data_IF_981996749363
#
_entry.id   IF_981996749363
#
_cell.length_a   1.000
_cell.length_b   1.000
_cell.length_c   1.000
_cell.angle_alpha   90.00
_cell.angle_beta   90.00
_cell.angle_gamma   90.00
#
_symmetry.space_group_name_H-M   'P 1'
#
loop_
_entity.id
_entity.type
_entity.pdbx_description
1 polymer ?
#
# COMPACT_ATOMS: atom_id res chain seq x y z
N UNK A 1 -5.34 -4.89 -12.78
CA UNK A 1 -5.02 -5.98 -12.63
C UNK A 1 -6.12 -6.35 -11.19
N UNK A 2 -6.59 -5.53 -10.18
CA UNK A 2 -7.43 -5.94 -9.07
C UNK A 2 -8.89 -5.95 -9.53
N UNK A 3 -9.10 -5.27 -10.73
CA UNK A 3 -10.70 -5.79 -11.51
C UNK A 3 -10.85 -6.75 -12.45
N UNK A 4 -9.39 -7.33 -13.08
CA UNK A 4 -9.63 -8.31 -14.03
C UNK A 4 -9.62 -9.57 -12.62
N UNK A 5 -9.38 -9.94 -11.43
CA UNK A 5 -9.47 -10.78 -10.42
C UNK A 5 -11.04 -10.35 -9.84
N UNK A 6 -11.78 -9.65 -10.69
CA UNK A 6 -13.17 -9.00 -10.17
C UNK A 6 -13.71 -8.36 -8.47
N UNK A 7 -12.70 -7.32 -8.34
CA UNK A 7 -12.06 -7.44 -7.20
C UNK A 7 -11.51 -8.04 -6.31
N UNK A 8 -11.21 -7.73 -4.70
CA UNK A 8 -10.49 -8.14 -3.83
C UNK A 8 -11.53 -8.24 -2.62
N UNK A 9 -11.69 -9.07 -1.64
CA UNK A 9 -11.79 -9.21 -0.07
C UNK A 9 -9.96 -8.83 0.36
N UNK A 10 -10.36 -7.51 1.52
CA UNK A 10 -9.68 -7.81 2.28
C UNK A 10 -10.04 -7.70 3.90
N UNK A 11 -9.49 -7.48 4.90
CA UNK A 11 -9.60 -7.26 6.28
C UNK A 11 -8.82 -6.15 6.43
N UNK A 12 -9.85 -4.61 6.61
CA UNK A 12 -9.15 -3.35 7.11
C UNK A 12 -8.53 -3.55 8.23
N UNK A 13 -7.24 -3.14 8.78
CA UNK A 13 -6.79 -3.68 10.16
C UNK A 13 -6.93 -2.66 11.01
N UNK A 14 -7.03 -1.40 10.57
CA UNK A 14 -7.80 -0.14 11.36
C UNK A 14 -8.65 0.83 10.77
N UNK A 15 -9.60 1.30 10.96
CA UNK A 15 -10.72 2.31 10.17
C UNK A 15 -9.88 3.69 10.42
N UNK A 16 -10.14 4.33 8.78
CA UNK A 16 -9.48 5.38 9.09
C UNK A 16 -10.18 6.80 7.88
N UNK A 17 -9.88 8.07 7.97
CA UNK A 17 -10.66 8.78 6.91
C UNK A 17 -9.12 9.46 6.74
N UNK A 18 -9.49 9.84 5.47
CA UNK A 18 -8.02 10.66 4.91
C UNK A 18 -9.22 12.10 3.71
N UNK A 19 -9.20 12.77 4.45
CA UNK A 19 -10.00 13.96 3.81
C UNK A 19 -8.85 15.10 2.94
N UNK A 20 -7.71 14.39 2.58
CA UNK A 20 -6.82 14.93 1.70
C UNK A 20 -6.26 13.57 1.01
N UNK A 21 -7.16 12.87 0.47
CA UNK A 21 -6.63 12.18 -0.80
C UNK A 21 -6.77 12.90 -2.22
N UNK A 22 -5.60 12.95 -2.96
CA UNK A 22 -5.51 13.48 -3.86
C UNK A 22 -6.44 13.31 -5.57
N UNK A 23 -7.06 14.47 -5.99
CA UNK A 23 -8.22 14.24 -7.21
C UNK A 23 -7.17 14.05 -8.11
N UNK A 24 -7.25 13.05 -9.28
CA UNK A 24 -6.36 13.24 -10.71
C UNK A 24 -6.42 14.35 -11.67
N UNK A 25 -5.72 14.63 -12.21
CA UNK A 25 -6.04 16.03 -12.63
C UNK A 25 -6.43 17.41 -12.09
N UNK A 26 -6.91 17.54 -11.03
CA UNK A 26 -6.79 18.63 -10.02
C UNK A 26 -5.79 19.17 -9.58
N UNK A 27 -4.30 18.73 -9.33
CA UNK A 27 -3.12 19.10 -9.12
C UNK A 27 -2.94 20.50 -8.71
N UNK A 28 -3.06 21.31 -9.97
CA UNK A 28 -2.82 22.41 -10.05
C UNK A 28 -4.11 23.51 -10.03
N UNK A 29 -5.16 23.13 -9.94
CA UNK A 29 -6.52 23.92 -9.96
C UNK A 29 -6.10 24.87 -8.82
N UNK A 30 -6.72 26.50 -8.99
CA UNK A 30 -6.54 27.40 -7.96
C UNK A 30 -7.59 27.27 -7.03
N UNK A 31 -8.78 26.84 -7.15
CA UNK A 31 -9.73 26.43 -5.87
C UNK A 31 -11.10 28.06 -6.49
N UNK A 32 -10.37 28.70 -7.41
CA UNK A 32 -11.07 29.60 -7.42
C UNK A 32 -10.53 30.87 -7.00
N UNK A 33 -9.52 30.73 -6.44
CA UNK A 33 -8.23 31.35 -5.91
C UNK A 33 -7.87 32.56 -6.91
N UNK A 34 -7.52 33.64 -6.48
CA UNK A 34 -6.88 35.28 -7.47
C UNK A 34 -5.61 34.79 -6.83
N UNK A 35 -4.69 35.31 -7.88
CA UNK A 35 -3.86 35.44 -7.79
C UNK A 35 -2.65 36.01 -6.21
N UNK A 36 -3.26 36.86 -6.48
CA UNK A 36 -3.07 38.11 -4.55
C UNK A 36 -3.68 36.77 -3.60
N UNK A 37 -4.50 35.97 -3.44
CA UNK A 37 -5.02 35.13 -2.68
C UNK A 37 -3.77 34.67 -2.03
N UNK A 38 -3.46 33.64 -3.63
CA UNK A 38 -2.45 32.79 -3.36
C UNK A 38 -1.40 32.94 -3.24
N UNK A 39 -0.61 34.28 -3.53
CA UNK A 39 0.79 35.07 -3.17
C UNK A 39 0.61 35.43 -1.85
N UNK A 40 -0.81 35.06 -0.99
CA UNK A 40 -1.07 35.64 0.44
C UNK A 40 -1.09 34.39 1.10
N UNK A 41 -1.14 32.91 0.38
CA UNK A 41 -1.10 31.98 1.45
C UNK A 41 0.40 31.41 0.97
N UNK A 42 1.33 31.84 -0.10
CA UNK A 42 2.45 30.99 -0.19
C UNK A 42 3.59 31.99 0.60
N UNK A 43 3.31 33.41 1.05
CA UNK A 43 3.86 33.84 2.27
C UNK A 43 3.73 33.49 3.35
N UNK A 44 2.78 33.08 3.88
CA UNK A 44 2.51 32.39 5.66
C UNK A 44 2.29 30.92 5.49
N UNK A 45 2.24 30.25 4.30
CA UNK A 45 2.37 29.12 4.81
C UNK A 45 3.18 27.86 3.54
N UNK A 46 3.69 27.25 4.14
CA UNK A 46 4.49 26.01 3.41
C UNK A 46 4.33 24.30 3.14
N UNK A 47 5.13 23.49 2.47
CA UNK A 47 4.91 21.89 2.21
C UNK A 47 3.01 22.19 2.07
N UNK A 48 2.68 20.93 2.68
CA UNK A 48 1.31 20.31 3.44
C UNK A 48 0.85 21.28 3.19
N UNK A 49 0.74 22.27 4.41
CA UNK A 49 0.26 23.52 5.24
C UNK A 49 -0.24 24.25 3.96
N UNK A 50 0.10 24.57 3.01
CA UNK A 50 0.37 25.65 2.33
C UNK A 50 -0.90 24.55 1.13
N UNK A 51 -0.48 23.05 0.91
CA UNK A 51 -1.70 22.52 0.06
C UNK A 51 -3.20 22.80 0.30
N UNK A 52 -3.35 22.59 2.19
CA UNK A 52 -4.27 22.36 2.44
C UNK A 52 -5.06 23.55 1.83
N UNK A 53 -4.93 24.34 1.99
CA UNK A 53 -5.60 26.17 1.50
C UNK A 53 -6.55 25.74 0.27
N UNK A 54 -5.98 24.41 -0.91
CA UNK A 54 -6.65 24.07 -2.30
C UNK A 54 -7.20 23.22 -2.12
N UNK A 55 -8.61 23.14 -0.76
CA UNK A 55 -9.44 21.96 -0.50
C UNK A 55 -10.52 21.00 -1.47
N UNK A 56 -9.86 22.23 -3.15
CA UNK A 56 -10.90 21.61 -4.48
C UNK A 56 -10.07 20.04 -5.14
N UNK A 57 -8.38 20.24 -4.71
CA UNK A 57 -7.58 19.34 -5.30
C UNK A 57 -7.63 17.72 -4.16
N UNK A 58 -8.67 17.87 -3.49
CA UNK A 58 -8.74 16.45 -2.53
C UNK A 58 -10.10 16.06 -2.55
N UNK A 59 -10.34 14.48 -2.64
CA UNK A 59 -11.52 13.71 -2.05
C UNK A 59 -11.55 13.14 -0.89
N UNK A 60 -12.47 13.07 -0.16
CA UNK A 60 -12.72 12.42 1.29
C UNK A 60 -12.86 11.20 1.23
N UNK A 61 -11.66 10.40 1.43
CA UNK A 61 -11.88 8.52 1.55
C UNK A 61 -12.52 7.60 2.95
N UNK A 62 -12.67 7.05 3.17
CA UNK A 62 -13.66 6.75 4.36
C UNK A 62 -13.45 4.38 4.29
N UNK A 63 -12.68 3.95 5.27
CA UNK A 63 -12.77 2.52 5.49
C UNK A 63 -13.24 2.51 7.40
N UNK A 64 -13.54 1.85 6.99
CA UNK A 64 -14.45 0.85 8.57
C UNK A 64 -13.17 -0.32 8.48
N UNK A 65 -13.12 -0.54 10.22
CA UNK A 65 -12.15 -2.26 10.25
C UNK A 65 -12.97 -3.10 9.81
N UNK A 66 -12.42 -4.10 9.85
CA UNK A 66 -12.76 -5.33 9.16
C UNK A 66 -13.10 -5.55 7.91
N UNK A 67 -14.00 -6.61 6.96
CA UNK A 67 -14.45 -6.97 6.04
C UNK A 67 -14.84 -6.26 4.97
N UNK A 68 -13.87 -6.23 4.02
CA UNK A 68 -14.28 -4.99 3.22
C UNK A 68 -13.93 -5.86 1.40
N UNK A 69 -15.12 -5.57 0.61
CA UNK A 69 -14.30 -5.88 -0.90
C UNK A 69 -14.48 -4.41 -1.27
N UNK A 70 -12.94 -4.62 -2.41
CA UNK A 70 -11.74 -3.47 -3.20
C UNK A 70 -12.44 -3.93 -4.60
N UNK A 71 -12.92 -2.81 -5.39
CA UNK A 71 -12.30 -2.68 -6.87
C UNK A 71 -11.72 -2.39 -6.88
N UNK A 72 -10.45 -1.60 -8.40
CA UNK A 72 -9.15 -1.81 -8.51
C UNK A 72 -8.73 -0.11 -8.39
N UNK A 73 -10.20 0.57 -8.39
CA UNK A 73 -10.38 2.52 -8.06
C UNK A 73 -9.88 2.70 -6.03
N UNK A 74 -10.90 1.57 -5.59
CA UNK A 74 -11.08 1.40 -4.40
C UNK A 74 -9.55 0.70 -3.93
N UNK A 75 -9.28 -0.11 -4.06
CA UNK A 75 -8.05 -0.53 -3.67
C UNK A 75 -6.67 0.00 -3.84
N UNK A 76 -6.89 1.06 -4.88
CA UNK A 76 -5.85 1.72 -5.08
C UNK A 76 -5.66 3.19 -3.90
N UNK A 77 -7.10 3.64 -4.29
CA UNK A 77 -7.17 4.14 -2.72
C UNK A 77 -6.68 4.42 -1.47
N UNK A 78 -7.58 2.65 -0.87
CA UNK A 78 -7.06 2.20 -0.06
C UNK A 78 -5.69 2.06 0.72
N UNK A 79 -4.32 1.64 -0.89
CA UNK A 79 -3.19 1.30 -0.35
C UNK A 79 -2.29 2.66 0.04
N UNK A 80 -2.80 3.66 -0.97
CA UNK A 80 -2.46 4.79 -1.24
C UNK A 80 -2.69 6.11 -0.43
N UNK A 81 -3.77 6.21 0.26
CA UNK A 81 -4.25 6.98 1.85
C UNK A 81 -2.52 7.00 2.45
N UNK A 82 -2.29 8.59 3.09
CA UNK A 82 -1.22 8.51 3.55
C UNK A 82 -1.67 9.87 4.65
N UNK A 83 -2.23 10.58 4.60
CA UNK A 83 -3.06 11.39 5.17
C UNK A 83 -3.81 11.65 6.61
N UNK A 84 -4.74 10.14 6.53
CA UNK A 84 -5.27 9.63 7.70
C UNK A 84 -4.28 9.18 8.76
N UNK A 85 -3.29 8.61 8.73
CA UNK A 85 -2.33 7.92 9.99
C UNK A 85 -1.01 8.03 9.53
N UNK A 86 -0.06 7.19 9.41
CA UNK A 86 1.41 6.67 9.41
C UNK A 86 1.58 5.74 8.28
N UNK A 87 3.26 6.04 7.26
CA UNK A 87 2.92 5.50 6.76
C UNK A 87 3.26 3.51 6.93
N UNK A 88 3.35 3.26 8.50
CA UNK A 88 3.06 2.07 8.55
C UNK A 88 1.42 1.45 8.51
N UNK A 89 0.89 2.14 8.83
CA UNK A 89 -0.50 2.00 8.81
C UNK A 89 -0.77 1.88 7.38
N UNK A 90 0.08 2.53 6.42
CA UNK A 90 -0.51 2.28 4.84
C UNK A 90 0.76 0.85 4.30
N UNK A 91 1.36 0.55 5.10
CA UNK A 91 1.86 -0.78 5.28
C UNK A 91 0.86 -1.88 5.24
N UNK A 92 0.87 -1.71 6.33
CA UNK A 92 -0.42 -2.45 7.01
C UNK A 92 -1.80 -2.84 5.69
N UNK A 93 -2.09 -1.79 5.31
CA UNK A 93 -3.31 -2.01 4.14
C UNK A 93 -2.71 -2.41 3.02
N UNK A 94 -1.16 -2.09 2.34
CA UNK A 94 -0.70 -2.62 1.53
C UNK A 94 -0.64 -4.75 1.75
N UNK A 95 -0.63 -4.92 2.74
CA UNK A 95 -0.45 -6.41 3.33
C UNK A 95 -1.82 -7.02 3.31
N UNK A 96 -2.90 -5.79 3.47
CA UNK A 96 -4.67 -6.83 3.87
C UNK A 96 -4.56 -6.67 1.71
N UNK A 97 -4.50 -5.94 0.96
CA UNK A 97 -4.43 -6.00 -0.29
C UNK A 97 -3.66 -7.31 -0.56
N UNK A 98 -2.42 -7.63 -0.54
CA UNK A 98 -1.89 -8.51 -0.85
C UNK A 98 -2.47 -9.95 -0.44
N UNK A 99 -2.80 -10.04 0.67
CA UNK A 99 -3.45 -11.15 1.18
C UNK A 99 -5.37 -11.63 0.60
N UNK A 100 -5.90 -10.21 -0.10
CA UNK A 100 -6.84 -10.73 -0.35
C UNK A 100 -6.61 -10.93 -1.73
N UNK A 101 -5.35 -10.59 -2.60
CA UNK A 101 -5.09 -11.00 -3.71
C UNK A 101 -5.09 -12.18 -4.07
N UNK A 102 -4.17 -13.09 -2.87
CA UNK A 102 -3.52 -14.21 -2.22
C UNK A 102 -5.04 -15.26 -2.62
N UNK A 103 -5.68 -14.72 -1.93
CA UNK A 103 -7.33 -15.95 -1.30
C UNK A 103 -7.72 -15.77 -2.66
N UNK A 104 -7.52 -14.49 -3.34
CA UNK A 104 -9.11 -14.59 -4.58
C UNK A 104 -8.37 -15.43 -5.59
N UNK A 105 -6.98 -15.37 -5.74
CA UNK A 105 -6.04 -16.47 -6.90
C UNK A 105 -6.33 -17.93 -6.40
N UNK A 106 -6.14 -18.02 -5.13
CA UNK A 106 -6.52 -19.46 -4.35
C UNK A 106 -8.09 -19.95 -4.79
N UNK A 107 -9.04 -19.32 -4.76
CA UNK A 107 -10.09 -19.24 -5.03
C UNK A 107 -10.42 -19.84 -6.60
N UNK A 108 -10.05 -18.83 -7.46
CA UNK A 108 -10.03 -19.18 -8.74
C UNK A 108 -9.32 -20.81 -9.34
N UNK A 109 -7.92 -21.17 -8.36
CA UNK A 109 -7.55 -22.49 -8.55
C UNK A 109 -8.45 -23.19 -8.17
N UNK A 110 -9.37 -23.51 -7.26
CA UNK A 110 -10.40 -24.48 -6.73
C UNK A 110 -11.65 -24.07 -8.36
N UNK A 111 -11.77 -23.41 -9.04
CA UNK A 111 -13.00 -23.11 -10.09
C UNK A 111 -11.88 -23.41 -11.42
N UNK A 112 -10.68 -24.10 -11.61
CA UNK A 112 -10.35 -24.20 -12.53
C UNK A 112 -9.66 -23.10 -14.05
N UNK A 113 -9.88 -22.06 -13.34
CA UNK A 113 -9.61 -20.53 -13.86
C UNK A 113 -7.99 -19.95 -13.62
N UNK A 114 -7.77 -20.64 -13.18
CA UNK A 114 -6.23 -19.86 -12.84
C UNK A 114 -5.07 -19.63 -13.98
N UNK A 115 -5.02 -20.55 -14.79
CA UNK A 115 -4.28 -20.27 -16.26
C UNK A 115 -4.40 -18.87 -16.57
N UNK A 116 -5.71 -18.97 -17.84
CA UNK A 116 -6.13 -18.12 -18.04
C UNK A 116 -5.85 -16.12 -17.31
N UNK A 117 -6.25 -16.49 -15.77
CA UNK A 117 -6.05 -15.92 -15.38
C UNK A 117 -4.58 -15.23 -15.03
N UNK A 118 -3.49 -15.95 -14.71
CA UNK A 118 -2.24 -15.94 -14.29
C UNK A 118 -1.41 -14.95 -15.91
N UNK A 119 -2.11 -15.30 -16.67
CA UNK A 119 -1.89 -15.24 -18.26
C UNK A 119 -2.19 -14.16 -18.19
N UNK A 120 -3.34 -13.55 -17.94
CA UNK A 120 -3.43 -11.84 -17.97
C UNK A 120 -2.94 -10.85 -16.98
N UNK A 121 -2.70 -11.42 -16.10
CA UNK A 121 -1.45 -10.95 -14.77
C UNK A 121 -0.56 -10.77 -15.07
N UNK A 122 -0.11 -11.56 -15.22
CA UNK A 122 1.84 -11.27 -16.20
C UNK A 122 2.00 -10.33 -16.85
N UNK A 123 1.30 -10.24 -17.51
CA UNK A 123 1.21 -9.13 -18.54
C UNK A 123 0.79 -7.88 -18.10
N UNK A 124 0.65 -7.64 -16.91
CA UNK A 124 0.10 -6.03 -16.07
C UNK A 124 1.67 -5.93 -14.79
N UNK A 125 1.87 -7.00 -14.70
CA UNK A 125 3.19 -7.13 -13.73
C UNK A 125 4.49 -7.11 -14.28
N UNK A 126 5.38 -6.54 -14.38
CA UNK A 126 6.83 -6.95 -14.61
C UNK A 126 7.43 -7.85 -13.59
N UNK A 127 8.00 -8.84 -13.97
CA UNK A 127 8.62 -9.77 -13.33
C UNK A 127 9.56 -10.82 -14.50
N UNK A 128 10.63 -11.77 -13.66
CA UNK A 128 11.21 -12.40 -14.19
C UNK A 128 11.26 -13.71 -14.07
N UNK A 129 9.51 -14.11 -13.35
CA UNK A 129 8.93 -15.20 -13.45
C UNK A 129 8.04 -15.40 -14.54
N UNK A 130 8.52 -16.47 -15.27
CA UNK A 130 7.64 -16.86 -16.60
C UNK A 130 7.14 -17.39 -16.10
N UNK A 131 5.86 -17.45 -17.08
CA UNK A 131 4.54 -18.63 -17.08
C UNK A 131 4.84 -19.93 -16.41
N UNK A 132 5.80 -20.11 -17.37
CA UNK A 132 6.09 -22.09 -17.34
C UNK A 132 6.66 -22.18 -15.56
N UNK A 133 7.71 -20.91 -15.30
CA UNK A 133 8.00 -21.22 -13.47
C UNK A 133 6.69 -20.44 -12.77
N UNK A 134 5.90 -20.01 -12.87
CA UNK A 134 4.84 -19.93 -11.82
C UNK A 134 3.66 -20.98 -11.85
N UNK A 135 3.97 -21.91 -13.25
CA UNK A 135 2.99 -23.22 -12.90
C UNK A 135 3.57 -23.73 -12.18
N UNK A 136 5.09 -23.98 -12.25
CA UNK A 136 5.94 -25.17 -11.67
C UNK A 136 6.03 -24.87 -10.22
N UNK A 137 5.76 -23.74 -9.67
CA UNK A 137 5.74 -23.20 -8.49
C UNK A 137 4.41 -23.45 -8.00
N UNK A 138 3.50 -23.02 -9.10
CA UNK A 138 2.01 -23.78 -8.18
C UNK A 138 1.90 -25.16 -8.38
N UNK A 139 2.35 -25.89 -8.68
CA UNK A 139 2.52 -27.29 -8.65
C UNK A 139 3.09 -27.81 -7.08
N UNK A 140 4.21 -27.40 -7.26
CA UNK A 140 5.38 -28.19 -6.16
C UNK A 140 4.78 -27.51 -4.86
N UNK A 141 4.16 -26.36 -4.42
CA UNK A 141 3.30 -25.70 -3.63
C UNK A 141 1.99 -26.28 -3.23
N UNK A 142 1.23 -26.98 -4.01
CA UNK A 142 -0.09 -28.12 -4.53
C UNK A 142 -0.95 -26.41 -3.59
N UNK A 143 -1.65 -27.35 -2.84
CA UNK A 143 -2.76 -26.89 -1.92
C UNK A 143 -1.81 -25.62 -0.83
N UNK A 144 -2.13 -24.40 -0.99
CA UNK A 144 -1.16 -23.31 -0.32
C UNK A 144 -2.02 -23.27 1.29
N UNK A 145 -3.15 -24.26 1.14
CA UNK A 145 -4.32 -23.76 2.47
C UNK A 145 -3.16 -24.57 3.67
N UNK A 146 -2.72 -25.82 3.17
CA UNK A 146 -1.53 -25.74 3.99
C UNK A 146 -0.40 -25.30 4.70
N UNK A 147 -0.04 -24.05 4.06
CA UNK A 147 1.06 -23.37 4.78
C UNK A 147 0.35 -22.48 5.56
N UNK A 148 0.97 -21.94 7.10
CA UNK A 148 0.71 -20.86 7.44
C UNK A 148 1.61 -19.89 7.02
N UNK A 149 0.76 -19.05 6.95
CA UNK A 149 1.50 -17.39 6.59
C UNK A 149 1.64 -16.42 7.70
N UNK A 150 3.45 -16.14 7.67
CA UNK A 150 3.33 -15.10 9.32
C UNK A 150 3.85 -13.57 8.35
N UNK A 151 3.06 -12.51 8.58
CA UNK A 151 2.86 -11.20 8.57
C UNK A 151 4.21 -10.41 9.27
N UNK A 152 5.55 -10.17 8.57
CA UNK A 152 6.48 -9.27 9.49
C UNK A 152 5.95 -7.87 8.78
N UNK A 153 6.04 -7.17 9.75
CA UNK A 153 6.21 -5.91 9.83
C UNK A 153 7.21 -5.03 10.55
N UNK A 154 8.27 -4.42 9.57
CA UNK A 154 9.39 -3.62 10.55
C UNK A 154 8.72 -1.95 10.91
N UNK A 155 8.93 -1.66 12.02
CA UNK A 155 8.47 -0.67 12.69
C UNK A 155 9.12 0.19 13.37
N UNK A 156 8.84 1.21 14.29
CA UNK A 156 9.64 1.63 15.21
C UNK A 156 9.25 1.67 16.45
N UNK A 157 8.19 0.56 16.59
CA UNK A 157 7.53 -0.11 18.00
C UNK A 157 9.00 -1.31 18.05
N UNK A 158 9.06 -1.80 16.84
CA UNK A 158 10.10 -3.16 16.98
C UNK A 158 11.83 -3.04 16.75
N UNK A 159 12.19 -2.66 15.41
CA UNK A 159 13.23 -2.65 15.02
C UNK A 159 14.21 -1.66 14.51
N UNK A 160 13.16 -0.41 13.88
CA UNK A 160 13.64 0.87 13.59
C UNK A 160 13.68 1.28 14.54
N UNK A 161 14.66 2.75 14.19
CA UNK A 161 14.49 3.94 14.89
C UNK A 161 14.01 4.81 13.49
N UNK A 162 13.60 6.26 13.79
CA UNK A 162 13.07 6.98 13.14
C UNK A 162 14.44 8.35 12.96
N UNK A 163 14.65 9.30 12.02
CA UNK A 163 15.33 10.39 12.05
C UNK A 163 15.33 11.01 10.67
N UNK A 164 16.41 12.22 10.61
CA UNK A 164 16.37 12.78 9.67
C UNK A 164 18.20 12.94 8.86
N UNK A 165 17.73 12.31 7.47
CA UNK A 165 19.61 12.34 6.74
C UNK A 165 20.05 13.88 7.03
N UNK A 166 21.32 13.83 6.53
CA UNK A 166 22.14 15.43 6.56
C UNK A 166 21.70 16.58 5.96
N UNK A 167 20.65 16.03 4.74
CA UNK A 167 19.96 16.86 3.70
C UNK A 167 18.69 17.43 4.28
N UNK A 168 18.18 16.66 5.61
CA UNK A 168 16.65 17.25 6.19
C UNK A 168 15.89 15.93 5.97
N UNK A 169 16.13 15.13 4.95
CA UNK A 169 14.85 14.13 4.70
C UNK A 169 14.54 12.77 5.57
N UNK A 170 13.45 12.78 6.49
CA UNK A 170 12.58 11.24 6.98
C UNK A 170 13.34 10.55 6.60
N UNK A 171 13.77 9.68 7.34
CA UNK A 171 14.68 8.17 6.89
C UNK A 171 14.45 7.12 8.48
N UNK A 172 13.91 6.27 7.62
CA UNK A 172 14.26 4.95 9.04
C UNK A 172 15.27 4.32 8.49
N UNK A 173 16.17 3.58 9.82
CA UNK A 173 17.65 3.09 10.22
C UNK A 173 17.51 2.34 11.35
N UNK A 174 18.09 0.86 11.07
CA UNK A 174 17.70 -0.02 12.59
C UNK A 174 18.08 0.38 13.90
N UNK A 175 17.50 -0.13 14.84
CA UNK A 175 17.93 0.25 16.29
C UNK A 175 19.59 -0.23 16.47
N UNK A 176 19.55 -1.38 15.90
CA UNK A 176 21.28 -1.93 16.40
C UNK A 176 22.22 -0.80 15.63
N UNK A 177 22.04 0.57 15.11
CA UNK A 177 22.82 1.08 14.62
C UNK A 177 22.85 1.34 12.66
N UNK A 178 23.10 2.63 12.22
CA UNK A 178 23.02 2.63 11.11
C UNK A 178 23.81 1.62 10.37
N UNK A 179 22.77 1.14 8.98
CA UNK A 179 23.10 -0.40 8.40
C UNK A 179 23.78 -1.27 8.58
N UNK A 180 23.44 -1.20 10.46
CA UNK A 180 23.64 -2.40 11.20
C UNK A 180 22.00 -3.11 10.89
N UNK A 181 22.09 -4.18 10.36
CA UNK A 181 21.00 -5.44 9.98
C UNK A 181 20.45 -6.42 10.54
N UNK A 182 21.68 -6.58 11.58
CA UNK A 182 21.46 -8.05 12.16
C UNK A 182 20.88 -8.13 13.13
N UNK A 183 20.05 -7.24 13.55
CA UNK A 183 18.62 -7.36 14.75
C UNK A 183 17.48 -7.95 13.67
N UNK A 184 17.39 -7.22 12.50
CA UNK A 184 15.99 -7.31 11.72
C UNK A 184 16.54 -9.10 11.18
N UNK A 185 17.58 -9.00 10.53
CA UNK A 185 17.60 -10.33 10.46
C UNK A 185 17.61 -11.68 11.08
N UNK A 186 17.92 -11.25 12.25
CA UNK A 186 17.87 -12.19 13.38
C UNK A 186 16.15 -12.62 13.23
N UNK A 187 15.56 -11.67 13.92
CA UNK A 187 14.00 -11.28 13.72
C UNK A 187 13.46 -12.40 12.79
N UNK A 188 14.10 -11.98 11.66
CA UNK A 188 13.23 -12.47 10.28
C UNK A 188 13.52 -13.97 10.52
N UNK A 189 14.68 -14.37 10.76
CA UNK A 189 15.21 -15.84 10.61
C UNK A 189 14.46 -17.05 11.54
N UNK A 190 13.62 -15.89 13.23
CA UNK A 190 13.35 -16.65 13.72
C UNK A 190 11.54 -16.65 13.57
N UNK A 191 10.80 -16.31 12.45
CA UNK A 191 9.48 -15.92 12.50
C UNK A 191 9.33 -16.35 10.90
N UNK A 192 10.03 -17.02 10.48
CA UNK A 192 10.23 -17.51 9.17
C UNK A 192 10.13 -19.00 9.60
#
# INVERSE_FOLDING_TARGET
>A
MIDNLGGVDVQVPTAFTDSFYPVPGLENETCGFTGDEINGFKAKYSGFELEKQFTCRYETVSYKAGPATLDGTAALKFVRSRHADSDFARSARQFAVLAGVKNKLLSLKSLNKLDSTIGTLSEMVKTDLTLGKIKTLIEIFGDTSAYTGTEIHLTTENLLNEGKSAEGAYILYPKAGNLNFTEIKNFISQNI
#
